data_IF_626338230986
#
_entry.id   IF_626338230986
#
_cell.length_a   1.000
_cell.length_b   1.000
_cell.length_c   1.000
_cell.angle_alpha   90.00
_cell.angle_beta   90.00
_cell.angle_gamma   90.00
#
_symmetry.space_group_name_H-M   'P 1'
#
loop_
_entity.id
_entity.type
_entity.pdbx_description
1 polymer ?
#
# COMPACT_ATOMS: atom_id res chain seq x y z
N UNK A 1 -8.68 -2.57 1.42
CA UNK A 1 -9.34 -3.69 1.93
C UNK A 1 -10.58 -3.26 2.58
N UNK A 2 -11.77 -4.30 2.15
CA UNK A 2 -13.34 -4.24 2.22
C UNK A 2 -13.64 -4.69 3.75
N UNK A 3 -14.95 -4.22 4.28
CA UNK A 3 -14.98 -5.48 5.56
C UNK A 3 -15.83 -6.78 4.62
N UNK A 4 -15.43 -7.98 4.64
CA UNK A 4 -16.30 -9.16 4.34
C UNK A 4 -17.43 -9.17 5.05
N UNK A 5 -18.26 -9.30 4.71
CA UNK A 5 -19.93 -9.32 5.55
C UNK A 5 -20.60 -11.07 4.81
N UNK A 6 -20.86 -11.50 5.65
CA UNK A 6 -21.29 -13.08 6.14
C UNK A 6 -22.24 -12.90 5.49
N UNK A 7 -22.84 -13.36 3.95
CA UNK A 7 -23.67 -13.52 3.62
C UNK A 7 -24.57 -14.76 3.70
N UNK A 8 -24.32 -15.24 4.47
CA UNK A 8 -24.81 -16.96 4.77
C UNK A 8 -25.50 -16.99 5.87
N UNK A 9 -25.03 -16.20 6.70
CA UNK A 9 -25.99 -16.20 8.03
C UNK A 9 -26.31 -14.75 8.78
N UNK A 10 -26.07 -13.76 8.28
CA UNK A 10 -26.83 -12.73 8.59
C UNK A 10 -28.61 -12.69 8.58
N UNK A 11 -28.88 -13.48 7.81
CA UNK A 11 -30.60 -13.44 8.10
C UNK A 11 -30.85 -13.86 9.46
N UNK A 12 -30.38 -14.85 9.95
CA UNK A 12 -30.56 -15.86 11.39
C UNK A 12 -29.85 -14.82 12.41
N UNK A 13 -29.40 -14.07 11.85
CA UNK A 13 -28.75 -13.15 13.32
C UNK A 13 -29.49 -11.83 13.47
N UNK A 14 -29.98 -11.11 12.57
CA UNK A 14 -31.03 -10.25 12.27
C UNK A 14 -31.97 -10.65 12.89
N UNK A 15 -32.93 -11.67 12.54
CA UNK A 15 -34.18 -12.70 13.13
C UNK A 15 -33.83 -12.83 14.39
N UNK A 16 -32.85 -13.06 14.98
CA UNK A 16 -32.74 -13.36 16.21
C UNK A 16 -32.55 -12.17 17.17
N UNK A 17 -32.15 -11.08 16.83
CA UNK A 17 -31.97 -10.01 17.27
C UNK A 17 -33.16 -9.10 17.18
N UNK A 18 -34.16 -9.21 16.05
CA UNK A 18 -35.28 -9.01 16.07
C UNK A 18 -36.37 -9.58 16.87
N UNK A 19 -36.16 -10.97 17.36
CA UNK A 19 -37.29 -11.36 17.78
C UNK A 19 -36.67 -11.45 19.50
N UNK A 20 -35.73 -10.81 19.75
CA UNK A 20 -35.00 -10.74 21.26
C UNK A 20 -35.52 -9.00 21.33
N UNK A 21 -35.56 -8.13 20.30
CA UNK A 21 -35.97 -6.87 20.50
C UNK A 21 -37.46 -7.01 20.53
N UNK A 22 -38.34 -7.60 19.83
CA UNK A 22 -39.89 -7.73 20.13
C UNK A 22 -40.58 -8.65 20.75
N UNK A 23 -39.97 -9.55 21.18
CA UNK A 23 -40.52 -10.79 21.97
C UNK A 23 -39.95 -10.88 23.58
N UNK A 24 -38.57 -10.94 23.77
CA UNK A 24 -37.67 -10.64 24.91
C UNK A 24 -38.37 -10.27 26.20
N UNK A 25 -37.87 -10.78 27.00
CA UNK A 25 -38.24 -10.08 28.79
C UNK A 25 -37.34 -9.53 28.97
N UNK A 26 -37.59 -8.28 29.70
CA UNK A 26 -36.36 -7.65 30.54
C UNK A 26 -34.87 -8.06 30.97
N UNK A 27 -33.63 -8.24 30.67
CA UNK A 27 -33.10 -9.15 30.94
C UNK A 27 -32.41 -10.36 30.70
N UNK A 28 -33.24 -10.57 29.70
CA UNK A 28 -32.82 -11.46 28.29
C UNK A 28 -31.64 -11.33 27.68
N UNK A 29 -30.93 -11.96 27.22
CA UNK A 29 -29.89 -12.00 26.48
C UNK A 29 -30.00 -12.41 25.19
N UNK A 30 -28.84 -12.00 23.95
CA UNK A 30 -28.67 -13.15 23.16
C UNK A 30 -27.21 -13.16 22.82
N UNK A 31 -26.28 -14.28 22.46
CA UNK A 31 -25.14 -13.76 21.85
C UNK A 31 -24.97 -13.97 20.67
N UNK A 32 -24.15 -13.07 19.48
CA UNK A 32 -23.93 -12.83 18.49
C UNK A 32 -22.52 -13.18 18.10
N UNK A 33 -21.71 -13.58 17.23
CA UNK A 33 -20.95 -13.66 16.84
C UNK A 33 -20.41 -13.35 15.29
N UNK A 34 -19.00 -12.57 15.87
CA UNK A 34 -18.69 -11.34 14.51
C UNK A 34 -18.57 -12.34 12.95
N UNK A 35 -18.26 -11.53 12.03
CA UNK A 35 -18.20 -12.64 10.54
C UNK A 35 -16.52 -12.74 10.23
N UNK A 36 -16.55 -13.03 9.44
CA UNK A 36 -14.71 -13.76 8.91
C UNK A 36 -13.89 -13.06 8.80
N UNK A 37 -13.15 -13.33 9.67
CA UNK A 37 -12.09 -12.16 9.91
C UNK A 37 -12.21 -11.62 11.32
N UNK A 38 -12.96 -11.82 11.93
CA UNK A 38 -13.46 -10.83 13.68
C UNK A 38 -13.92 -12.19 13.99
N UNK A 39 -13.22 -13.46 13.93
CA UNK A 39 -14.37 -14.50 14.45
C UNK A 39 -14.40 -14.88 16.22
N UNK A 40 -12.78 -13.77 16.65
CA UNK A 40 -12.34 -13.79 18.22
C UNK A 40 -13.30 -12.75 19.05
N UNK A 41 -14.02 -11.95 17.97
CA UNK A 41 -15.37 -11.37 18.72
C UNK A 41 -16.76 -11.40 18.68
N UNK A 42 -17.28 -11.28 19.83
CA UNK A 42 -18.43 -11.79 20.42
C UNK A 42 -19.29 -10.30 20.70
N UNK A 43 -20.72 -10.57 21.16
CA UNK A 43 -21.73 -9.80 21.36
C UNK A 43 -22.47 -10.43 21.76
N UNK A 44 -22.52 -9.73 23.37
CA UNK A 44 -23.86 -10.09 24.40
C UNK A 44 -24.79 -8.75 24.25
N UNK A 45 -25.94 -9.33 23.51
CA UNK A 45 -27.14 -8.18 23.16
C UNK A 45 -28.23 -8.44 24.40
N UNK A 46 -28.51 -7.29 25.16
CA UNK A 46 -29.10 -7.24 26.62
C UNK A 46 -30.44 -6.60 26.27
N UNK A 47 -31.46 -6.79 26.66
CA UNK A 47 -32.65 -6.45 26.68
C UNK A 47 -32.92 -5.52 28.00
N UNK A 48 -33.17 -4.20 28.10
CA UNK A 48 -32.55 -3.46 29.18
C UNK A 48 -34.06 -2.87 29.38
N UNK A 49 -35.34 -2.89 28.28
CA UNK A 49 -36.44 -2.30 28.06
C UNK A 49 -37.19 -2.64 27.42
N UNK A 50 -38.79 -2.39 26.81
CA UNK A 50 -39.48 -2.77 26.20
C UNK A 50 -39.35 -2.47 24.92
N UNK A 51 -38.25 -1.72 24.14
CA UNK A 51 -37.71 -0.80 23.13
C UNK A 51 -36.44 -0.49 22.98
N UNK A 52 -35.52 -1.51 23.64
CA UNK A 52 -33.97 -1.01 23.69
C UNK A 52 -33.15 -2.59 23.89
N UNK A 53 -32.71 -2.72 23.35
CA UNK A 53 -31.29 -3.74 23.86
C UNK A 53 -29.94 -3.05 23.71
N UNK A 54 -29.03 -2.97 25.09
CA UNK A 54 -27.65 -3.29 25.04
C UNK A 54 -26.76 -4.03 24.39
N UNK A 55 -26.18 -3.81 23.68
CA UNK A 55 -24.94 -4.35 22.73
C UNK A 55 -23.93 -3.96 23.46
N UNK A 56 -22.79 -5.07 24.31
CA UNK A 56 -21.65 -5.32 25.18
C UNK A 56 -20.62 -6.03 24.21
N UNK A 57 -19.80 -5.68 23.63
CA UNK A 57 -18.57 -6.11 22.89
C UNK A 57 -17.14 -6.98 23.51
N UNK A 58 -17.38 -8.48 23.13
CA UNK A 58 -15.92 -9.39 23.60
C UNK A 58 -15.01 -9.63 23.28
N UNK A 59 -13.64 -9.72 23.09
CA UNK A 59 -12.66 -10.68 22.47
C UNK A 59 -12.48 -11.88 23.97
N UNK A 60 -12.90 -13.15 22.90
CA UNK A 60 -12.93 -14.51 23.38
C UNK A 60 -11.46 -14.68 24.17
N UNK A 61 -10.58 -14.10 23.02
CA UNK A 61 -8.88 -14.40 24.31
C UNK A 61 -8.62 -13.16 24.92
N UNK A 62 -9.40 -12.22 25.57
CA UNK A 62 -8.91 -11.60 26.52
C UNK A 62 -10.28 -10.77 27.14
N UNK A 63 -10.57 -12.01 28.37
CA UNK A 63 -12.04 -11.30 29.09
C UNK A 63 -11.63 -10.32 30.39
N UNK A 64 -10.41 -9.72 30.32
CA UNK A 64 -10.31 -9.20 31.85
C UNK A 64 -10.25 -7.65 31.52
N UNK A 65 -11.07 -6.99 29.81
CA UNK A 65 -10.88 -5.57 30.00
C UNK A 65 -12.20 -5.18 30.77
N UNK A 66 -12.20 -3.50 31.32
CA UNK A 66 -12.75 -2.87 31.77
C UNK A 66 -14.26 -2.63 30.88
N UNK A 67 -14.18 -2.85 29.55
CA UNK A 67 -15.15 -2.43 28.49
C UNK A 67 -15.99 -3.31 28.47
N UNK A 68 -16.16 -4.18 29.36
CA UNK A 68 -17.38 -5.31 29.39
C UNK A 68 -18.41 -4.56 30.20
N UNK A 69 -18.29 -3.11 31.07
CA UNK A 69 -18.85 -2.47 31.82
C UNK A 69 -19.81 -1.78 31.25
N UNK A 70 -19.79 -1.46 30.11
CA UNK A 70 -20.22 -0.46 29.54
C UNK A 70 -20.98 -0.56 27.68
N UNK A 71 -22.17 -0.20 27.86
CA UNK A 71 -22.71 -0.82 26.24
C UNK A 71 -21.90 -0.03 24.76
N UNK A 72 -21.64 -0.71 24.08
CA UNK A 72 -20.97 -0.20 22.51
C UNK A 72 -22.17 0.06 21.78
N UNK A 73 -23.13 -0.30 21.73
CA UNK A 73 -23.82 0.13 20.77
C UNK A 73 -25.25 -0.46 21.90
N UNK A 74 -26.15 0.90 21.58
CA UNK A 74 -27.43 1.09 21.81
C UNK A 74 -28.40 0.57 20.76
N UNK A 75 -29.65 -0.02 20.81
CA UNK A 75 -30.58 -0.50 19.45
C UNK A 75 -31.89 0.04 19.86
N UNK A 76 -32.13 0.27 19.49
CA UNK A 76 -33.85 0.91 19.54
C UNK A 76 -34.62 0.62 18.64
N UNK A 77 -36.16 0.57 18.24
CA UNK A 77 -36.68 0.07 17.05
C UNK A 77 -36.60 0.98 15.92
N UNK A 78 -36.09 2.11 16.35
CA UNK A 78 -35.51 3.14 15.24
C UNK A 78 -34.15 3.31 14.99
N UNK A 79 -33.23 2.74 15.68
CA UNK A 79 -31.78 2.76 15.17
C UNK A 79 -30.53 1.85 15.99
N UNK A 80 -29.76 1.99 15.79
CA UNK A 80 -28.45 1.30 15.94
C UNK A 80 -27.66 3.12 16.24
N UNK A 81 -27.46 3.05 17.57
CA UNK A 81 -26.13 4.31 18.42
C UNK A 81 -25.04 3.55 18.29
N UNK A 82 -23.99 4.12 17.61
CA UNK A 82 -22.85 3.34 17.95
C UNK A 82 -22.30 4.13 19.22
N UNK A 83 -21.66 3.58 20.25
CA UNK A 83 -21.28 4.49 21.40
C UNK A 83 -19.94 4.20 21.46
N UNK A 84 -18.81 5.17 22.00
CA UNK A 84 -17.61 4.89 21.99
C UNK A 84 -17.25 3.35 22.95
N UNK A 85 -16.23 3.08 21.83
CA UNK A 85 -15.55 1.72 22.66
C UNK A 85 -14.64 1.65 21.76
N UNK A 86 -13.31 1.45 22.33
CA UNK A 86 -12.02 1.05 21.68
C UNK A 86 -11.92 -0.28 21.96
N UNK A 87 -11.45 -1.54 21.07
CA UNK A 87 -11.23 -2.70 21.53
C UNK A 87 -9.96 -3.69 20.36
N UNK A 88 -9.00 -2.29 20.17
CA UNK A 88 -8.22 -2.65 19.25
C UNK A 88 -6.79 -3.47 20.05
N UNK A 89 -6.88 -4.54 19.25
CA UNK A 89 -5.43 -5.46 19.74
C UNK A 89 -4.06 -5.20 19.50
N UNK A 90 -3.88 -4.10 18.51
CA UNK A 90 -2.97 -3.53 17.82
C UNK A 90 -2.61 -2.09 18.54
N UNK A 91 -1.65 -2.25 19.44
CA UNK A 91 -1.41 -1.44 20.33
C UNK A 91 -1.10 -0.28 18.98
N UNK A 92 -0.61 -0.49 17.49
CA UNK A 92 -0.09 0.41 16.41
C UNK A 92 -1.44 1.31 15.75
N UNK A 93 -2.54 0.43 16.10
CA UNK A 93 -3.64 1.82 16.03
C UNK A 93 -4.19 2.41 16.89
N UNK A 94 -2.81 2.78 17.72
CA UNK A 94 -2.88 4.28 18.72
C UNK A 94 -2.86 5.31 18.17
N UNK A 95 -4.21 5.96 16.98
CA UNK A 95 -4.42 6.93 16.63
C UNK A 95 -5.89 7.06 17.78
N UNK A 96 -5.48 7.63 18.35
CA UNK A 96 -6.71 7.80 19.61
C UNK A 96 -7.50 9.47 19.32
N UNK A 97 -8.34 8.68 17.89
CA UNK A 97 -9.35 9.78 17.33
C UNK A 97 -10.15 9.04 17.34
N UNK A 98 -10.90 10.23 17.54
CA UNK A 98 -12.89 10.30 17.47
C UNK A 98 -13.49 10.30 16.31
N UNK A 99 -12.07 10.69 15.67
CA UNK A 99 -12.73 10.67 14.19
C UNK A 99 -12.23 9.92 12.88
N UNK A 100 -12.82 9.18 12.21
CA UNK A 100 -12.08 8.33 10.88
C UNK A 100 -11.14 7.38 11.69
N UNK A 101 -11.50 6.45 13.05
CA UNK A 101 -11.08 5.35 13.36
C UNK A 101 -11.98 4.72 13.79
N UNK A 102 -13.10 3.97 13.22
CA UNK A 102 -13.98 2.83 13.35
C UNK A 102 -13.44 1.62 14.32
N UNK A 103 -13.44 1.39 15.80
CA UNK A 103 -12.95 0.32 16.50
C UNK A 103 -13.02 -0.87 15.70
N UNK A 104 -11.97 -1.43 16.10
CA UNK A 104 -12.26 -3.18 15.23
C UNK A 104 -13.43 -4.21 16.03
N UNK A 105 -13.67 -3.74 17.17
CA UNK A 105 -15.31 -3.99 17.41
C UNK A 105 -16.49 -3.79 16.99
N UNK A 106 -16.20 -2.22 16.29
CA UNK A 106 -17.21 -2.21 15.57
C UNK A 106 -17.52 -2.52 13.95
N UNK A 107 -16.41 -2.44 13.43
CA UNK A 107 -15.91 -3.46 11.92
C UNK A 107 -16.23 -4.92 12.26
N UNK A 108 -16.28 -5.50 13.20
CA UNK A 108 -16.66 -7.00 13.92
C UNK A 108 -18.15 -6.89 13.59
N UNK A 109 -18.64 -5.67 14.53
CA UNK A 109 -20.86 -5.83 14.39
C UNK A 109 -20.71 -5.48 12.81
N UNK A 110 -20.34 -4.56 11.80
CA UNK A 110 -20.65 -4.52 10.40
C UNK A 110 -20.45 -5.80 9.77
N UNK A 111 -19.42 -6.26 10.02
CA UNK A 111 -19.18 -7.94 9.59
C UNK A 111 -20.39 -8.48 9.38
N UNK A 112 -21.47 -8.44 10.27
CA UNK A 112 -22.39 -9.58 10.67
C UNK A 112 -23.70 -9.68 9.76
N UNK A 113 -23.41 -8.06 8.93
CA UNK A 113 -24.50 -7.77 8.25
C UNK A 113 -25.94 -7.41 8.63
N UNK A 114 -25.82 -6.79 9.78
CA UNK A 114 -26.83 -6.83 10.68
C UNK A 114 -27.66 -5.19 10.10
N UNK A 115 -26.87 -4.52 9.70
CA UNK A 115 -26.97 -3.11 9.12
C UNK A 115 -26.99 -3.04 7.80
N UNK A 116 -28.29 -3.05 6.94
CA UNK A 116 -28.08 -3.43 5.61
C UNK A 116 -26.97 -1.37 4.91
N UNK A 117 -27.03 -1.56 3.64
CA UNK A 117 -26.39 -0.70 2.59
C UNK A 117 -25.47 0.46 3.55
N UNK A 118 -24.14 -0.34 4.31
CA UNK A 118 -22.97 0.29 5.15
C UNK A 118 -22.16 -0.35 4.39
N UNK A 119 -20.95 0.48 3.87
CA UNK A 119 -20.08 0.46 3.65
C UNK A 119 -18.39 0.71 4.50
N UNK A 120 -17.34 0.07 4.76
CA UNK A 120 -16.69 0.66 4.83
C UNK A 120 -15.48 0.85 3.63
N UNK A 121 -14.79 2.50 3.87
CA UNK A 121 -13.64 2.71 3.16
C UNK A 121 -12.32 2.86 3.76
N UNK A 122 -11.23 2.12 3.67
CA UNK A 122 -10.18 2.95 4.21
C UNK A 122 -9.37 3.61 3.00
N UNK A 123 -9.04 5.10 3.88
CA UNK A 123 -8.29 5.98 2.67
C UNK A 123 -6.80 5.81 4.00
N UNK A 124 -5.78 6.66 3.30
CA UNK A 124 -4.15 6.58 4.22
C UNK A 124 -4.61 7.37 5.31
N UNK A 125 -5.40 8.34 5.30
CA UNK A 125 -5.70 9.24 6.02
C UNK A 125 -6.79 8.85 7.52
N UNK A 126 -7.71 8.35 7.04
CA UNK A 126 -8.48 7.76 8.06
C UNK A 126 -9.61 6.33 7.45
N UNK A 127 -10.84 6.65 8.01
CA UNK A 127 -11.82 5.09 7.52
C UNK A 127 -12.38 6.25 7.61
N UNK A 128 -13.50 5.94 6.17
CA UNK A 128 -15.08 6.62 6.07
C UNK A 128 -15.58 5.50 5.92
N UNK A 129 -17.05 5.88 6.78
CA UNK A 129 -18.04 5.06 6.51
C UNK A 129 -19.02 6.00 5.65
N UNK A 130 -19.93 5.01 4.57
CA UNK A 130 -20.91 5.09 3.82
C UNK A 130 -22.45 4.40 4.09
N UNK A 131 -22.99 5.46 4.48
CA UNK A 131 -24.70 5.19 4.92
C UNK A 131 -25.69 5.55 3.84
N UNK A 132 -25.81 4.35 3.24
CA UNK A 132 -26.89 4.69 2.09
C UNK A 132 -27.12 6.47 1.44
N UNK A 133 -26.22 6.48 0.71
CA UNK A 133 -25.93 7.35 -0.39
C UNK A 133 -25.12 8.47 0.58
N UNK A 134 -24.82 8.43 1.80
CA UNK A 134 -24.06 9.30 2.64
C UNK A 134 -22.23 8.97 3.09
N UNK A 135 -21.21 9.71 2.81
CA UNK A 135 -19.99 9.01 2.83
C UNK A 135 -19.27 10.23 3.76
N UNK A 136 -18.93 9.11 5.13
CA UNK A 136 -18.35 10.64 6.36
C UNK A 136 -17.75 10.15 6.81
N UNK A 137 -16.94 10.42 7.63
CA UNK A 137 -15.63 9.72 8.60
C UNK A 137 -16.35 9.26 9.54
N UNK A 138 -16.11 8.33 10.53
CA UNK A 138 -16.62 7.62 11.75
C UNK A 138 -16.56 8.62 12.76
N UNK A 139 -17.79 8.69 13.85
CA UNK A 139 -17.30 9.57 15.20
C UNK A 139 -18.61 8.85 15.68
N UNK A 140 -18.47 9.98 17.19
CA UNK A 140 -19.47 9.26 17.89
C UNK A 140 -20.13 10.58 19.09
N UNK A 141 -21.38 10.21 19.58
CA UNK A 141 -22.13 8.96 19.19
C UNK A 141 -22.74 8.83 17.82
N UNK A 142 -22.70 8.18 17.09
CA UNK A 142 -23.39 7.83 15.48
C UNK A 142 -24.51 7.30 15.30
N UNK A 143 -25.34 6.99 14.87
CA UNK A 143 -27.04 6.86 14.71
C UNK A 143 -26.93 6.27 13.49
N UNK A 144 -27.52 5.26 13.14
CA UNK A 144 -28.10 4.96 11.99
C UNK A 144 -29.26 3.90 11.68
N UNK A 145 -30.66 3.46 11.47
CA UNK A 145 -31.52 3.70 11.18
C UNK A 145 -30.96 1.85 10.42
N UNK A 146 -32.26 1.04 10.50
CA UNK A 146 -31.76 -0.66 9.89
C UNK A 146 -31.81 -0.22 8.75
N UNK A 147 -31.92 0.36 8.01
CA UNK A 147 -31.98 0.72 6.52
C UNK A 147 -30.46 0.78 5.73
N UNK A 148 -29.69 1.56 7.21
CA UNK A 148 -28.30 2.22 6.59
C UNK A 148 -28.37 3.54 6.33
N UNK A 149 -29.36 4.27 7.00
CA UNK A 149 -29.52 5.89 6.49
C UNK A 149 -28.55 6.22 8.33
N UNK A 150 -27.81 7.45 7.55
CA UNK A 150 -28.01 8.30 8.64
C UNK A 150 -28.30 9.37 9.28
N UNK A 151 -28.68 8.81 10.67
CA UNK A 151 -29.75 10.11 11.19
C UNK A 151 -29.31 10.90 12.13
N UNK A 152 -27.67 10.76 12.43
CA UNK A 152 -27.03 11.99 13.58
C UNK A 152 -26.46 12.99 12.18
N UNK A 153 -26.72 14.13 12.86
CA UNK A 153 -26.40 15.51 12.39
C UNK A 153 -24.52 15.60 12.09
N UNK A 154 -23.96 15.33 10.93
CA UNK A 154 -22.60 15.39 10.88
C UNK A 154 -21.83 16.94 11.44
N UNK A 155 -21.00 16.32 12.53
CA UNK A 155 -20.47 17.44 13.48
C UNK A 155 -19.39 18.15 12.51
N UNK A 156 -19.01 19.61 12.58
CA UNK A 156 -18.63 20.12 11.60
C UNK A 156 -16.42 19.37 11.68
N UNK A 157 -16.39 19.27 12.58
CA UNK A 157 -14.84 18.39 12.44
C UNK A 157 -14.85 17.62 11.84
N UNK A 158 -15.59 16.63 11.93
CA UNK A 158 -16.59 15.21 11.06
C UNK A 158 -15.93 15.74 9.37
N UNK A 159 -17.41 16.62 9.10
CA UNK A 159 -17.24 16.85 7.80
C UNK A 159 -15.77 17.87 7.23
N UNK A 160 -14.96 18.18 8.12
CA UNK A 160 -13.71 19.18 7.33
C UNK A 160 -12.74 17.90 7.03
N UNK A 161 -12.78 16.84 8.06
CA UNK A 161 -11.95 15.54 8.53
C UNK A 161 -11.99 14.46 7.25
N UNK A 162 -13.54 14.76 6.94
CA UNK A 162 -14.16 13.54 5.72
C UNK A 162 -13.49 14.19 4.12
N UNK A 163 -13.47 15.64 4.06
CA UNK A 163 -13.15 16.27 2.92
C UNK A 163 -11.93 16.28 2.63
N UNK A 164 -11.18 16.25 4.07
CA UNK A 164 -9.26 15.96 4.10
C UNK A 164 -8.82 14.98 3.54
N UNK A 165 -9.51 13.66 3.84
CA UNK A 165 -9.62 12.44 3.77
C UNK A 165 -9.92 11.99 2.28
N UNK A 166 -10.68 13.17 1.26
CA UNK A 166 -11.13 12.57 0.04
C UNK A 166 -9.60 13.46 -0.93
N UNK A 167 -9.01 14.52 -0.30
CA UNK A 167 -8.63 15.68 -1.16
C UNK A 167 -7.09 14.81 -0.94
N UNK A 168 -6.83 13.95 0.29
CA UNK A 168 -5.13 13.83 0.29
C UNK A 168 -5.32 12.46 -0.77
N UNK A 169 -6.23 11.40 -0.23
CA UNK A 169 -6.10 10.40 -1.55
C UNK A 169 -6.42 10.81 -3.07
N UNK A 170 -7.00 11.98 -3.41
CA UNK A 170 -6.84 12.06 -4.77
C UNK A 170 -5.63 12.77 -5.14
N UNK A 171 -4.66 13.30 -3.71
CA UNK A 171 -3.10 13.80 -4.14
C UNK A 171 -2.52 12.63 -4.50
N UNK A 172 -2.48 11.58 -3.54
CA UNK A 172 -1.70 10.01 -3.77
C UNK A 172 -2.17 9.68 -5.08
N UNK A 173 -3.31 9.46 -5.20
CA UNK A 173 -3.42 8.81 -6.88
C UNK A 173 -2.83 9.42 -7.58
N UNK A 174 -3.07 10.89 -7.75
CA UNK A 174 -2.65 11.67 -8.81
C UNK A 174 -0.93 11.95 -8.84
N UNK A 175 -0.16 11.78 -7.48
CA UNK A 175 1.19 11.69 -7.54
C UNK A 175 1.41 10.01 -8.41
N UNK A 176 0.84 9.01 -7.87
CA UNK A 176 1.06 7.62 -8.52
C UNK A 176 0.74 7.79 -10.06
N UNK A 177 0.05 8.82 -10.26
CA UNK A 177 -0.64 8.49 -11.82
C UNK A 177 0.75 9.40 -12.53
N UNK A 178 1.36 10.39 -12.42
CA UNK A 178 2.27 11.20 -12.50
C UNK A 178 3.77 10.17 -12.36
N UNK A 179 3.88 9.84 -11.71
CA UNK A 179 4.98 8.78 -11.60
C UNK A 179 4.95 7.13 -12.55
N UNK A 180 3.81 7.05 -12.59
CA UNK A 180 3.80 6.31 -14.06
C UNK A 180 3.30 6.70 -15.13
N UNK A 181 3.47 7.67 -15.43
CA UNK A 181 2.77 8.67 -16.86
C UNK A 181 3.99 7.91 -17.62
N UNK A 182 5.32 8.18 -18.02
CA UNK A 182 6.41 7.29 -18.48
C UNK A 182 5.99 5.97 -18.64
N UNK A 183 6.41 5.10 -17.89
CA UNK A 183 5.53 3.87 -18.08
C UNK A 183 4.62 3.29 -18.81
N UNK A 184 3.64 4.12 -18.97
CA UNK A 184 2.58 4.09 -19.23
C UNK A 184 2.23 4.53 -20.58
N UNK A 185 3.04 5.80 -21.14
CA UNK A 185 3.26 6.10 -22.84
C UNK A 185 3.89 4.79 -23.15
N UNK A 186 4.97 4.92 -22.86
CA UNK A 186 6.52 3.57 -23.15
C UNK A 186 5.88 2.73 -23.11
N UNK A 187 4.88 1.95 -22.68
CA UNK A 187 4.31 0.82 -23.00
C UNK A 187 3.27 0.54 -23.81
N UNK A 188 2.52 1.40 -24.14
CA UNK A 188 1.53 2.30 -24.81
C UNK A 188 2.40 1.95 -26.51
N UNK A 189 3.19 2.83 -26.75
CA UNK A 189 4.00 3.05 -27.37
C UNK A 189 4.23 1.56 -27.90
N UNK A 190 5.03 0.97 -27.17
CA UNK A 190 5.56 -0.62 -27.38
C UNK A 190 4.60 -1.39 -28.13
N UNK A 191 3.65 -1.10 -27.41
CA UNK A 191 2.15 -2.14 -28.39
C UNK A 191 1.72 -1.52 -29.86
N UNK A 192 1.88 -0.56 -29.94
CA UNK A 192 1.68 0.04 -31.21
C UNK A 192 2.51 -0.18 -32.49
N UNK A 193 3.88 -0.15 -31.84
CA UNK A 193 5.08 -0.29 -32.36
C UNK A 193 4.88 -1.89 -33.11
N UNK A 194 4.79 -2.96 -31.98
CA UNK A 194 4.34 -4.26 -32.28
C UNK A 194 3.59 -4.60 -33.84
N UNK A 195 2.15 -3.67 -33.31
CA UNK A 195 1.10 -4.08 -33.84
C UNK A 195 1.16 -3.16 -35.32
N UNK A 196 2.19 -2.10 -35.71
CA UNK A 196 2.07 -1.56 -36.65
C UNK A 196 3.86 -1.73 -37.41
N UNK A 197 4.49 -2.40 -36.77
CA UNK A 197 5.96 -2.64 -37.10
C UNK A 197 6.70 -1.02 -37.04
N UNK A 198 6.04 -0.39 -36.68
CA UNK A 198 6.66 1.35 -36.40
C UNK A 198 7.20 1.86 -34.83
N UNK A 199 8.39 1.52 -35.10
CA UNK A 199 9.46 2.22 -33.79
C UNK A 199 9.91 3.58 -33.56
N UNK A 200 9.44 4.35 -34.56
CA UNK A 200 9.75 5.72 -34.56
C UNK A 200 9.46 6.36 -33.55
N UNK A 201 8.55 6.36 -32.67
CA UNK A 201 7.76 7.00 -31.52
C UNK A 201 8.24 6.73 -30.28
N UNK A 202 9.41 5.64 -30.49
CA UNK A 202 10.07 5.39 -29.69
C UNK A 202 11.43 5.71 -29.29
N UNK A 203 11.73 6.29 -28.00
CA UNK A 203 13.10 6.69 -27.92
C UNK A 203 14.11 5.63 -26.89
N UNK A 204 15.47 5.37 -27.11
CA UNK A 204 16.56 4.53 -26.83
C UNK A 204 15.95 4.88 -24.57
N UNK A 205 16.03 6.19 -25.22
CA UNK A 205 15.83 6.84 -23.60
C UNK A 205 14.54 6.27 -22.51
N UNK A 206 13.79 5.85 -23.37
CA UNK A 206 12.27 5.97 -22.70
C UNK A 206 12.43 4.25 -22.11
N UNK A 207 13.82 3.51 -22.21
CA UNK A 207 13.75 2.14 -21.48
C UNK A 207 13.87 2.66 -20.33
N UNK A 208 14.71 3.54 -19.93
CA UNK A 208 14.84 4.11 -18.24
C UNK A 208 13.13 4.69 -17.58
N UNK A 209 12.22 4.03 -18.65
CA UNK A 209 10.84 4.74 -17.95
C UNK A 209 10.24 3.72 -17.61
N UNK A 210 10.78 2.49 -18.21
CA UNK A 210 10.01 1.41 -17.74
C UNK A 210 10.42 0.50 -16.34
N UNK A 211 9.13 0.21 -15.93
CA UNK A 211 9.10 -0.52 -14.75
C UNK A 211 9.05 -2.13 -14.73
N UNK A 212 8.50 -2.72 -16.27
CA UNK A 212 8.64 -4.49 -16.21
C UNK A 212 9.75 -4.59 -17.17
N UNK A 213 10.86 -6.06 -16.54
CA UNK A 213 12.08 -6.21 -17.03
C UNK A 213 11.67 -6.04 -18.35
N UNK A 214 10.84 -7.44 -18.62
CA UNK A 214 10.57 -7.78 -20.21
C UNK A 214 10.30 -6.93 -20.76
N UNK A 215 9.75 -5.47 -20.37
CA UNK A 215 9.17 -4.98 -21.60
C UNK A 215 10.32 -3.51 -21.93
N UNK A 216 11.59 -4.04 -20.85
CA UNK A 216 12.81 -3.29 -20.80
C UNK A 216 13.69 -3.90 -21.55
N UNK A 217 13.98 -5.29 -21.59
CA UNK A 217 14.84 -6.13 -22.50
C UNK A 217 14.70 -5.87 -23.81
N UNK A 218 12.82 -6.01 -23.91
CA UNK A 218 12.55 -5.56 -26.09
C UNK A 218 13.13 -4.33 -26.11
N UNK A 219 13.30 -3.34 -25.33
CA UNK A 219 13.65 -1.84 -25.98
C UNK A 219 15.51 -2.22 -25.85
N UNK A 220 15.95 -2.65 -25.03
CA UNK A 220 17.44 -3.13 -25.07
C UNK A 220 17.77 -3.44 -26.39
N UNK A 221 16.85 -4.25 -26.53
CA UNK A 221 17.12 -5.67 -27.74
C UNK A 221 17.39 -4.92 -29.33
N UNK A 222 15.97 -3.89 -29.29
CA UNK A 222 15.32 -3.13 -30.03
C UNK A 222 16.81 -2.17 -30.69
N UNK A 223 17.45 -1.22 -29.92
CA UNK A 223 18.14 -0.27 -29.53
C UNK A 223 19.38 -0.80 -29.75
N UNK A 224 19.66 -1.98 -28.86
CA UNK A 224 21.24 -1.73 -28.52
C UNK A 224 21.63 -0.67 -27.33
N UNK A 225 22.35 -1.90 -26.60
CA UNK A 225 22.85 -1.15 -25.31
C UNK A 225 23.62 0.02 -25.54
N UNK A 226 24.49 0.30 -26.66
CA UNK A 226 25.64 1.20 -27.17
C UNK A 226 24.85 2.79 -27.89
N UNK A 227 23.58 2.49 -28.34
CA UNK A 227 22.89 3.05 -28.71
C UNK A 227 22.16 4.17 -27.52
N UNK A 228 21.69 2.91 -26.74
CA UNK A 228 20.87 3.74 -25.15
C UNK A 228 22.31 4.87 -24.36
N UNK A 229 23.31 3.85 -24.08
CA UNK A 229 24.69 5.00 -23.13
C UNK A 229 25.00 6.24 -24.22
N UNK A 230 24.82 6.06 -25.83
CA UNK A 230 24.89 7.21 -26.32
C UNK A 230 23.87 8.64 -26.23
N UNK A 231 23.17 8.34 -26.24
CA UNK A 231 21.91 9.08 -25.43
C UNK A 231 21.32 9.16 -23.88
N UNK A 232 22.75 8.92 -23.44
CA UNK A 232 23.06 9.31 -22.02
C UNK A 232 23.62 10.17 -21.28
N UNK A 233 24.06 11.35 -20.76
CA UNK A 233 25.19 12.26 -20.10
C UNK A 233 25.77 11.20 -19.49
N UNK A 234 27.32 10.82 -19.88
CA UNK A 234 28.03 10.17 -18.93
C UNK A 234 29.62 10.51 -19.50
N UNK A 235 30.32 10.22 -18.22
CA UNK A 235 31.70 10.30 -18.48
C UNK A 235 32.37 8.98 -18.24
N UNK A 236 33.88 8.60 -19.38
CA UNK A 236 34.16 7.74 -19.14
C UNK A 236 35.47 8.21 -18.02
N UNK A 237 35.37 6.88 -16.88
CA UNK A 237 36.42 7.81 -15.49
C UNK A 237 38.31 6.53 -15.90
N UNK A 238 37.54 5.60 -16.25
CA UNK A 238 38.78 4.81 -16.38
C UNK A 238 38.33 3.52 -17.92
N UNK A 239 39.85 3.08 -18.14
CA UNK A 239 39.17 1.94 -19.32
C UNK A 239 40.57 1.07 -18.85
N UNK A 240 40.35 -0.46 -19.19
CA UNK A 240 41.65 -1.28 -19.12
C UNK A 240 41.31 -2.26 -20.18
N UNK A 241 42.41 -3.23 -20.17
CA UNK A 241 42.47 -4.48 -20.95
C UNK A 241 42.88 -5.91 -19.95
N UNK A 242 41.73 -6.35 -19.79
CA UNK A 242 42.58 -7.42 -18.75
C UNK A 242 42.12 -9.10 -19.48
N UNK A 243 42.63 -9.90 -19.58
CA UNK A 243 42.41 -10.76 -20.58
C UNK A 243 42.34 -10.60 -22.01
N UNK A 244 43.13 -9.75 -22.41
CA UNK A 244 42.29 -9.21 -23.85
C UNK A 244 40.90 -8.73 -24.02
N UNK A 245 40.05 -8.36 -22.69
CA UNK A 245 38.49 -7.86 -22.79
C UNK A 245 39.09 -6.70 -22.59
N UNK A 246 37.95 -5.90 -23.06
CA UNK A 246 37.63 -4.63 -22.93
C UNK A 246 37.06 -3.80 -21.81
N UNK A 247 36.75 -2.88 -21.33
CA UNK A 247 36.48 -2.64 -19.59
C UNK A 247 36.22 -0.91 -19.68
N UNK A 248 35.09 -0.48 -19.83
CA UNK A 248 34.97 0.94 -19.25
C UNK A 248 34.52 1.21 -17.90
N UNK A 249 34.77 1.71 -17.31
CA UNK A 249 34.17 2.00 -15.84
C UNK A 249 33.01 3.91 -16.50
N UNK A 250 31.88 3.95 -16.25
CA UNK A 250 31.17 4.97 -16.37
C UNK A 250 30.33 5.40 -15.64
N UNK A 251 30.24 6.96 -16.00
CA UNK A 251 29.55 7.50 -14.50
C UNK A 251 28.79 8.54 -14.97
N UNK A 252 27.59 8.20 -14.45
CA UNK A 252 26.07 8.71 -14.75
C UNK A 252 25.92 9.47 -13.88
N UNK A 253 25.28 10.61 -13.66
CA UNK A 253 24.44 11.85 -12.61
C UNK A 253 23.07 12.10 -12.66
N UNK A 254 22.70 10.99 -11.79
CA UNK A 254 20.98 11.17 -11.87
C UNK A 254 20.37 11.25 -10.73
N UNK A 255 19.43 12.18 -10.78
CA UNK A 255 18.86 13.32 -10.02
C UNK A 255 18.01 12.65 -9.10
N UNK A 256 18.15 12.77 -7.48
CA UNK A 256 17.81 12.01 -6.09
C UNK A 256 16.91 13.26 -5.28
N UNK A 257 15.55 12.65 -5.15
CA UNK A 257 14.84 13.88 -4.45
C UNK A 257 15.66 13.41 -3.00
N UNK A 258 15.26 14.23 -1.73
CA UNK A 258 15.84 14.47 -1.01
C UNK A 258 15.31 14.87 0.15
N UNK A 259 13.30 15.24 -0.28
CA UNK A 259 12.07 15.61 0.39
C UNK A 259 12.20 17.35 0.47
N UNK A 260 13.43 18.15 0.28
CA UNK A 260 13.87 19.47 0.14
C UNK A 260 14.36 20.09 -0.90
N UNK A 261 15.38 19.17 -1.65
CA UNK A 261 15.79 20.09 -3.11
C UNK A 261 16.08 18.37 -3.88
N UNK A 262 16.47 18.38 -5.46
CA UNK A 262 16.94 17.67 -5.88
C UNK A 262 18.04 17.77 -5.99
N UNK A 263 18.92 16.87 -5.59
CA UNK A 263 20.58 16.73 -5.61
C UNK A 263 20.75 15.55 -6.76
N UNK A 264 21.91 15.86 -7.23
CA UNK A 264 22.54 14.52 -8.44
C UNK A 264 22.94 14.15 -7.89
N UNK A 265 23.28 12.37 -7.78
CA UNK A 265 24.05 11.52 -7.13
C UNK A 265 24.55 10.88 -8.46
N UNK A 266 26.21 10.44 -8.35
CA UNK A 266 26.93 9.52 -9.13
C UNK A 266 26.53 8.40 -9.03
N UNK A 267 26.60 7.62 -10.45
CA UNK A 267 26.21 6.21 -10.28
C UNK A 267 27.23 5.73 -11.39
N UNK A 268 27.91 4.87 -10.62
CA UNK A 268 29.36 3.90 -11.56
C UNK A 268 28.81 2.86 -12.18
N UNK A 269 29.04 2.49 -13.45
CA UNK A 269 28.63 1.12 -13.77
C UNK A 269 30.09 0.37 -14.76
N UNK A 270 29.75 -0.86 -14.89
CA UNK A 270 31.23 -1.12 -15.41
C UNK A 270 30.18 -1.39 -16.86
N UNK A 271 31.22 -0.82 -17.81
CA UNK A 271 30.71 -1.46 -19.24
C UNK A 271 31.76 -2.93 -19.68
N UNK A 272 31.36 -3.73 -20.57
CA UNK A 272 31.96 -4.79 -20.66
C UNK A 272 31.42 -5.58 -21.93
N UNK A 273 32.12 -6.55 -22.55
CA UNK A 273 31.41 -8.07 -23.36
C UNK A 273 31.21 -8.45 -22.66
N UNK A 274 29.97 -8.84 -23.06
CA UNK A 274 29.60 -10.19 -22.11
C UNK A 274 30.26 -11.88 -23.25
N UNK A 275 31.72 -12.51 -22.50
CA UNK A 275 31.94 -13.11 -23.62
C UNK A 275 31.34 -14.37 -24.16
N UNK A 276 30.11 -14.76 -23.38
CA UNK A 276 28.87 -15.60 -24.20
C UNK A 276 27.98 -15.29 -24.90
N UNK A 277 28.02 -13.91 -24.96
CA UNK A 277 27.02 -13.30 -26.24
C UNK A 277 27.32 -12.70 -26.57
N UNK A 278 29.14 -12.06 -26.95
CA UNK A 278 29.63 -11.42 -27.66
C UNK A 278 28.37 -9.78 -27.31
N UNK A 279 27.77 -9.88 -26.71
CA UNK A 279 26.83 -8.07 -26.27
C UNK A 279 27.91 -7.51 -25.56
N UNK A 280 27.22 -5.86 -25.50
CA UNK A 280 27.75 -5.32 -24.67
C UNK A 280 26.92 -5.36 -23.33
N UNK A 281 27.30 -5.71 -22.39
CA UNK A 281 26.57 -5.64 -20.88
C UNK A 281 27.34 -4.51 -20.28
N UNK A 282 26.23 -3.65 -19.25
CA UNK A 282 26.53 -2.49 -18.36
C UNK A 282 25.97 -3.26 -17.23
N UNK A 283 26.99 -3.00 -15.69
CA UNK A 283 26.46 -3.78 -14.74
C UNK A 283 26.89 -2.39 -13.92
N UNK A 284 26.17 -2.03 -13.03
CA UNK A 284 26.19 -1.29 -11.72
C UNK A 284 27.18 -1.36 -10.66
N UNK A 285 27.83 -0.35 -10.38
CA UNK A 285 28.83 -0.82 -8.77
C UNK A 285 28.62 0.06 -7.84
N UNK A 286 29.27 -0.15 -7.01
CA UNK A 286 29.06 0.70 -5.81
C UNK A 286 30.40 1.76 -6.22
N UNK A 287 29.70 2.90 -5.62
CA UNK A 287 30.86 4.32 -5.86
C UNK A 287 31.96 4.11 -4.92
N UNK A 288 31.94 3.28 -3.86
CA UNK A 288 33.02 3.20 -2.75
C UNK A 288 33.04 1.75 -2.05
N UNK A 289 34.11 1.98 -1.12
CA UNK A 289 34.96 0.83 -0.41
C UNK A 289 33.10 -0.05 0.21
N UNK A 290 32.70 0.70 0.94
CA UNK A 290 31.50 0.40 1.75
C UNK A 290 30.43 0.04 1.24
N UNK A 291 30.35 -0.54 -0.48
CA UNK A 291 29.50 -1.01 -1.23
C UNK A 291 28.10 -0.44 -1.38
N UNK A 292 28.43 0.86 -1.04
CA UNK A 292 27.27 1.59 -1.33
C UNK A 292 26.89 2.91 -2.51
N UNK A 293 25.77 3.01 -2.36
CA UNK A 293 25.62 4.29 -3.62
C UNK A 293 25.77 5.51 -2.93
N UNK A 294 26.95 5.92 -2.71
CA UNK A 294 26.91 7.04 -1.39
C UNK A 294 27.34 8.11 -2.69
N UNK A 295 27.44 9.22 -1.88
CA UNK A 295 28.00 10.48 -2.99
C UNK A 295 29.55 10.54 -3.06
N UNK A 296 30.04 9.96 -2.33
CA UNK A 296 31.41 9.89 -1.98
C UNK A 296 31.81 9.33 -2.91
N UNK A 297 32.39 8.74 -4.01
CA UNK A 297 32.82 8.06 -4.73
C UNK A 297 34.54 8.15 -4.60
N UNK A 298 34.73 6.80 -4.35
CA UNK A 298 35.97 6.28 -4.02
C UNK A 298 36.57 4.96 -5.22
N UNK A 299 35.85 4.13 -5.58
CA UNK A 299 35.99 3.80 -6.95
C UNK A 299 36.36 4.35 -7.78
N UNK A 300 37.47 4.11 -8.26
CA UNK A 300 37.87 5.22 -9.92
C UNK A 300 38.17 4.28 -10.66
N UNK A 301 38.37 3.32 -10.62
CA UNK A 301 39.44 2.03 -11.41
C UNK A 301 37.97 1.31 -12.02
N UNK A 302 38.69 0.60 -13.52
CA UNK A 302 38.33 -0.71 -13.75
C UNK A 302 38.53 -2.22 -12.69
N UNK A 303 39.59 -2.07 -12.11
CA UNK A 303 40.54 -3.12 -11.41
C UNK A 303 39.43 -3.43 -10.38
N UNK A 304 39.48 -1.81 -9.15
CA UNK A 304 38.22 -2.00 -8.05
C UNK A 304 36.90 -1.84 -8.60
N UNK A 305 36.20 -2.08 -9.52
CA UNK A 305 34.82 -2.43 -9.91
C UNK A 305 35.18 -4.11 -10.27
N UNK A 306 35.73 -4.57 -10.84
CA UNK A 306 36.06 -5.79 -11.09
C UNK A 306 35.94 -6.92 -10.10
N UNK A 307 36.87 -6.35 -8.95
CA UNK A 307 37.18 -7.00 -7.43
C UNK A 307 36.04 -7.16 -6.75
N UNK A 308 35.19 -5.97 -6.60
CA UNK A 308 33.81 -5.84 -6.45
C UNK A 308 33.15 -7.03 -6.79
N UNK A 309 33.00 -7.25 -8.19
CA UNK A 309 31.88 -8.01 -8.91
C UNK A 309 32.44 -9.31 -8.93
N UNK A 310 33.18 -9.38 -8.47
CA UNK A 310 34.32 -11.08 -8.61
C UNK A 310 34.44 -11.60 -6.92
N UNK A 311 33.94 -10.54 -6.02
CA UNK A 311 33.82 -10.62 -4.65
C UNK A 311 35.39 -10.61 -4.01
N UNK A 312 36.41 -10.53 -5.01
CA UNK A 312 37.89 -10.13 -4.67
C UNK A 312 38.57 -9.10 -3.20
N UNK A 313 38.86 -9.61 -2.06
CA UNK A 313 38.90 -8.37 -1.25
C UNK A 313 40.28 -7.63 -0.92
N UNK A 314 39.78 -6.50 -1.18
CA UNK A 314 41.11 -5.37 -1.55
C UNK A 314 41.30 -4.79 -2.62
N UNK A 315 41.93 -6.14 -3.67
CA UNK A 315 41.90 -5.77 -4.93
C UNK A 315 42.12 -6.72 -5.84
N UNK A 316 41.12 -5.99 -7.27
CA UNK A 316 41.31 -7.24 -8.82
C UNK A 316 42.24 -8.95 -8.64
N UNK A 317 41.82 -9.68 -8.61
CA UNK A 317 43.09 -10.55 -8.79
C UNK A 317 42.56 -11.40 -10.42
N UNK A 318 43.38 -11.19 -10.87
CA UNK A 318 43.61 -11.51 -12.72
C UNK A 318 43.02 -12.89 -12.28
N UNK A 319 42.38 -13.96 -13.09
CA UNK A 319 41.81 -15.12 -13.04
C UNK A 319 42.83 -15.88 -13.45
N UNK A 320 43.47 -16.72 -13.14
CA UNK A 320 44.64 -17.64 -13.73
C UNK A 320 44.07 -18.98 -14.70
N UNK A 321 44.05 -18.82 -15.95
CA UNK A 321 43.78 -20.63 -16.31
C UNK A 321 44.37 -21.23 -15.88
N UNK A 322 43.46 -22.82 -15.26
CA UNK A 322 44.18 -23.33 -14.25
C UNK A 322 44.63 -24.50 -16.39
N UNK A 323 45.30 -24.76 -16.63
CA UNK A 323 46.23 -25.62 -17.74
C UNK A 323 46.51 -26.63 -17.19
#
# INVERSE_FOLDING_TARGET
MGIYIDKHNYQGKVDRLCSSFKTGKIGESITLYAGYGYKHLVFHCVKMGSKTLNVYGFDRGWYNRIDHKFPIIKITEDYFQFLKGNFSHYSNFRVNRDIGDWSYTFRGFLSMGIISNMELRYLRSGTLVKCNGTETATFYPMKIDWEGNLLSRIPKKVRLFTENCHTENRRIINASARSNYGNTRVVRLIREAQATSDWNKIKPLDVFSLTNVAKRTELIEHFGMEVILDNVDHEVIDKAIIDGRKYELLRFQFPRFNGISTTTIPATYLKMINPSTGETCVEGVPNNVNENWSNLVTTSTVEEALAWRDGDKNSYIIPVALT
#
